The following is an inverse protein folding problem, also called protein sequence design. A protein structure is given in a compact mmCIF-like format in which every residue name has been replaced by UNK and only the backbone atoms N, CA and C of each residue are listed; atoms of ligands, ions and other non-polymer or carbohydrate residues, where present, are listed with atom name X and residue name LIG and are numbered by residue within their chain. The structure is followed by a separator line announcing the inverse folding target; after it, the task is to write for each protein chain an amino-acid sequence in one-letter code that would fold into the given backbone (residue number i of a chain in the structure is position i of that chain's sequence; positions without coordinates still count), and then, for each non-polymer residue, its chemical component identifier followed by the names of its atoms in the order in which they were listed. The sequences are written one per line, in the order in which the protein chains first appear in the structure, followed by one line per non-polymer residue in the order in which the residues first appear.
data_IF_587508369175
#
_entry.id   IF_587508369175
#
_cell.length_a   1.000
_cell.length_b   1.000
_cell.length_c   1.000
_cell.angle_alpha   90.00
_cell.angle_beta   90.00
_cell.angle_gamma   90.00
#
_symmetry.space_group_name_H-M   'P 1'
#
loop_
_entity.id
_entity.type
_entity.pdbx_description
1 polymer ?
#
# COMPACT_ATOMS: atom_id res chain seq x y z
N UNK A 1 -53.04 21.45 -31.64
CA UNK A 1 -52.83 19.84 -31.80
C UNK A 1 -51.57 19.55 -32.88
N UNK A 2 -50.84 18.94 -32.85
CA UNK A 2 -51.08 16.88 -32.82
C UNK A 2 -50.06 16.60 -31.57
N UNK A 3 -50.40 14.94 -31.55
CA UNK A 3 -50.59 14.53 -30.22
C UNK A 3 -49.12 13.89 -29.91
N UNK A 4 -48.84 14.02 -28.63
CA UNK A 4 -47.73 13.22 -28.06
C UNK A 4 -48.57 12.16 -27.54
N UNK A 5 -48.03 10.29 -27.96
CA UNK A 5 -48.06 9.55 -27.67
C UNK A 5 -46.59 8.86 -26.61
N UNK A 6 -47.52 8.79 -25.17
CA UNK A 6 -46.47 7.54 -23.95
C UNK A 6 -45.29 7.21 -23.98
N UNK A 7 -44.97 7.17 -23.02
CA UNK A 7 -44.82 6.30 -21.84
C UNK A 7 -44.27 6.45 -20.63
N UNK A 8 -45.07 5.74 -19.91
CA UNK A 8 -45.23 5.47 -18.46
C UNK A 8 -43.68 4.64 -18.34
N UNK A 9 -43.23 5.23 -16.87
CA UNK A 9 -42.30 4.30 -16.48
C UNK A 9 -42.54 3.88 -15.32
N UNK A 10 -42.84 2.95 -14.63
CA UNK A 10 -43.34 1.86 -13.70
C UNK A 10 -41.61 2.48 -12.65
N UNK A 11 -42.10 3.05 -11.68
CA UNK A 11 -41.53 3.06 -10.31
C UNK A 11 -40.89 1.52 -9.62
N UNK A 12 -40.21 0.81 -10.39
CA UNK A 12 -39.50 -0.29 -9.45
C UNK A 12 -38.92 -0.19 -8.47
N UNK A 13 -39.25 -0.28 -6.91
CA UNK A 13 -38.14 -0.11 -5.89
C UNK A 13 -37.16 -1.32 -5.72
N UNK A 14 -36.01 -0.80 -5.38
CA UNK A 14 -34.44 -1.74 -5.26
C UNK A 14 -34.34 -1.29 -4.06
N UNK A 15 -34.87 -2.31 -3.16
CA UNK A 15 -33.77 -2.24 -1.61
C UNK A 15 -32.77 -2.61 -1.87
N UNK A 16 -32.00 -1.10 -1.60
CA UNK A 16 -30.36 -1.48 -1.58
C UNK A 16 -30.26 -1.94 0.15
N UNK A 17 -29.45 -3.42 0.50
CA UNK A 17 -28.94 -3.31 1.41
C UNK A 17 -27.51 -2.71 1.74
N UNK A 18 -27.73 -1.32 2.58
CA UNK A 18 -26.66 -0.66 2.86
C UNK A 18 -25.48 -1.27 4.19
N UNK A 19 -24.78 -1.69 3.48
CA UNK A 19 -23.43 -1.99 4.01
C UNK A 19 -22.74 -0.95 4.90
N UNK A 20 -22.80 -0.47 6.03
CA UNK A 20 -22.41 0.75 6.47
C UNK A 20 -20.90 0.28 6.74
N UNK A 21 -19.83 0.22 5.51
CA UNK A 21 -18.63 0.27 5.92
C UNK A 21 -18.30 1.76 6.15
N UNK A 22 -18.35 2.43 7.61
CA UNK A 22 -17.42 3.38 8.17
C UNK A 22 -16.23 3.73 7.41
N UNK A 23 -15.78 4.73 6.72
CA UNK A 23 -14.05 4.71 6.48
C UNK A 23 -13.55 5.05 7.94
N UNK A 24 -12.24 4.16 7.87
CA UNK A 24 -11.60 4.18 8.58
C UNK A 24 -10.95 5.32 9.01
N UNK A 25 -10.96 5.81 10.25
CA UNK A 25 -10.30 7.29 10.67
C UNK A 25 -8.54 6.87 10.77
N UNK A 26 -8.76 7.92 9.07
CA UNK A 26 -7.12 8.03 8.83
C UNK A 26 -6.10 7.56 9.72
N UNK A 27 -6.55 7.69 11.09
CA UNK A 27 -4.81 7.48 11.81
C UNK A 27 -5.29 5.79 12.59
N UNK A 28 -6.05 4.93 12.52
CA UNK A 28 -6.02 3.85 13.19
C UNK A 28 -5.75 2.77 12.05
N UNK A 29 -5.41 1.64 12.53
CA UNK A 29 -4.83 -0.02 12.14
C UNK A 29 -6.32 -0.62 11.65
N UNK A 30 -6.11 -0.99 10.60
CA UNK A 30 -7.40 -2.21 10.34
C UNK A 30 -7.24 -3.34 11.29
N UNK A 31 -8.70 -3.55 11.59
CA UNK A 31 -8.60 -5.22 12.63
C UNK A 31 -8.01 -6.08 12.33
N UNK A 32 -8.14 -6.42 10.57
CA UNK A 32 -7.16 -7.24 10.24
C UNK A 32 -5.63 -7.23 10.56
N UNK A 33 -5.36 -6.77 10.53
CA UNK A 33 -3.90 -6.27 11.21
C UNK A 33 -3.68 -6.06 12.39
N UNK A 34 -4.11 -6.17 13.09
CA UNK A 34 -3.98 -6.01 14.87
C UNK A 34 -4.70 -7.57 15.35
N UNK A 35 -5.14 -8.74 14.89
CA UNK A 35 -5.76 -9.74 15.05
C UNK A 35 -4.38 -10.66 15.78
N UNK A 36 -4.28 -10.75 17.13
CA UNK A 36 -3.49 -10.95 17.92
C UNK A 36 -3.56 -13.27 17.32
N UNK A 37 -4.43 -13.80 17.05
CA UNK A 37 -4.58 -14.73 16.47
C UNK A 37 -3.97 -15.25 14.65
N UNK A 38 -3.52 -14.34 14.07
CA UNK A 38 -3.64 -14.48 13.06
C UNK A 38 -1.93 -13.70 12.57
N UNK A 39 -1.47 -14.94 11.71
CA UNK A 39 -0.14 -14.51 11.72
C UNK A 39 0.14 -12.58 10.04
N UNK A 40 1.12 -12.14 10.52
CA UNK A 40 1.38 -11.19 9.23
C UNK A 40 2.91 -11.50 8.41
N UNK A 41 2.45 -10.34 7.35
CA UNK A 41 3.88 -10.95 6.79
C UNK A 41 5.50 -10.46 7.75
N UNK A 42 6.31 -10.95 7.19
CA UNK A 42 7.63 -9.81 7.81
C UNK A 42 8.11 -9.08 7.38
N UNK A 43 7.99 -9.38 5.79
CA UNK A 43 8.63 -7.96 5.09
C UNK A 43 7.43 -7.71 3.97
N UNK A 44 7.03 -6.06 4.12
CA UNK A 44 5.97 -5.93 2.89
C UNK A 44 6.87 -5.05 1.75
N UNK A 45 7.00 -5.29 0.65
CA UNK A 45 7.52 -4.50 0.02
C UNK A 45 6.59 -3.81 -1.20
N UNK A 46 6.65 -2.60 -1.64
CA UNK A 46 6.09 -2.10 -2.62
C UNK A 46 6.99 -1.34 -3.85
N UNK A 47 5.86 -1.41 -5.02
CA UNK A 47 6.71 -0.55 -5.67
C UNK A 47 6.51 0.80 -5.74
N UNK A 48 6.61 1.72 -6.60
CA UNK A 48 6.61 3.35 -6.45
C UNK A 48 5.79 3.96 -6.87
N UNK A 49 5.86 3.96 -8.50
CA UNK A 49 5.21 4.79 -9.77
C UNK A 49 4.00 3.66 -9.79
N UNK A 50 2.55 4.94 -9.88
CA UNK A 50 1.45 4.20 -9.98
C UNK A 50 1.00 3.17 -8.46
N UNK A 51 1.81 2.95 -8.15
CA UNK A 51 1.90 1.82 -6.35
C UNK A 51 2.02 2.99 -4.81
N UNK A 52 2.88 3.73 -4.49
CA UNK A 52 3.08 4.66 -3.31
C UNK A 52 2.72 6.30 -4.26
N UNK A 53 2.02 6.89 -5.60
CA UNK A 53 2.07 8.15 -6.04
C UNK A 53 1.55 7.59 -7.63
N UNK A 54 0.70 8.63 -7.95
CA UNK A 54 0.03 8.24 -9.27
C UNK A 54 0.86 8.95 -10.64
N UNK A 55 2.04 8.47 -10.61
CA UNK A 55 2.95 8.94 -11.62
C UNK A 55 4.26 8.01 -11.84
N UNK A 56 4.93 7.74 -13.12
CA UNK A 56 6.34 7.61 -13.51
C UNK A 56 6.87 9.15 -12.87
N UNK A 57 8.02 8.66 -12.44
CA UNK A 57 9.07 9.47 -11.50
C UNK A 57 9.98 10.14 -12.75
N UNK A 58 9.78 8.71 -13.46
CA UNK A 58 11.00 9.28 -14.86
C UNK A 58 10.54 9.84 -15.81
N UNK A 59 9.24 10.13 -16.19
CA UNK A 59 8.64 10.17 -17.12
C UNK A 59 7.91 11.57 -16.95
N UNK A 60 7.40 11.48 -15.67
CA UNK A 60 6.22 13.12 -15.85
C UNK A 60 6.71 13.81 -14.90
N UNK A 61 8.29 13.79 -13.55
CA UNK A 61 8.84 15.03 -12.93
C UNK A 61 9.76 15.37 -14.08
N UNK A 62 9.66 16.68 -13.70
CA UNK A 62 10.45 17.51 -14.09
C UNK A 62 11.78 18.19 -13.71
N UNK A 63 12.93 18.09 -13.25
CA UNK A 63 13.21 18.63 -12.09
C UNK A 63 13.84 19.63 -12.09
N UNK A 64 14.45 20.87 -11.48
CA UNK A 64 14.58 20.10 -9.89
C UNK A 64 13.01 20.38 -9.20
N UNK A 65 13.06 19.19 -8.29
CA UNK A 65 11.77 19.69 -7.30
C UNK A 65 12.08 20.81 -6.02
N UNK A 66 11.08 20.60 -5.66
CA UNK A 66 10.46 21.75 -4.46
C UNK A 66 9.89 21.31 -3.41
N UNK A 67 9.76 20.59 -2.19
CA UNK A 67 8.90 19.93 -1.43
C UNK A 67 8.08 21.81 -1.29
N UNK A 68 6.61 21.66 -0.86
CA UNK A 68 5.40 21.86 -0.74
C UNK A 68 5.94 22.61 0.83
N UNK A 69 5.56 23.81 1.25
CA UNK A 69 5.56 24.18 2.71
C UNK A 69 5.18 23.03 3.86
N UNK A 70 3.96 22.25 3.93
CA UNK A 70 3.62 21.12 4.57
C UNK A 70 4.66 19.81 4.20
N UNK A 71 4.88 20.22 3.17
CA UNK A 71 5.94 18.43 3.03
C UNK A 71 5.28 17.57 2.82
N UNK A 72 3.97 17.55 2.14
CA UNK A 72 3.20 16.66 1.56
C UNK A 72 2.62 16.46 0.38
N UNK A 73 3.64 17.38 -0.44
CA UNK A 73 3.75 16.66 -1.89
C UNK A 73 5.47 17.54 -1.99
N UNK A 74 5.62 17.61 -3.36
CA UNK A 74 6.49 18.25 -4.04
C UNK A 74 6.11 19.20 -5.67
N UNK A 75 7.05 20.17 -5.67
CA UNK A 75 6.34 20.77 -7.49
C UNK A 75 8.08 20.80 -7.92
N UNK A 76 7.51 20.35 -9.29
CA UNK A 76 8.72 20.73 -10.32
C UNK A 76 9.35 21.61 -10.82
N UNK A 77 9.55 21.82 -12.21
CA UNK A 77 9.87 23.29 -12.42
C UNK A 77 9.29 23.96 -13.60
N UNK A 78 8.17 23.15 -13.80
CA UNK A 78 6.52 23.78 -14.21
C UNK A 78 5.82 23.84 -12.87
N UNK A 79 5.83 23.56 -12.24
CA UNK A 79 4.41 23.54 -11.28
C UNK A 79 3.74 22.96 -10.96
N UNK A 80 4.17 21.71 -11.54
CA UNK A 80 3.62 20.38 -11.45
C UNK A 80 3.61 19.45 -10.07
N UNK A 81 2.24 19.27 -9.18
CA UNK A 81 2.30 19.17 -7.69
C UNK A 81 2.34 17.08 -7.83
N UNK A 82 3.08 16.90 -6.95
CA UNK A 82 3.68 15.49 -6.83
C UNK A 82 3.46 14.74 -5.65
N UNK A 83 2.41 14.12 -4.77
CA UNK A 83 2.34 13.91 -3.81
C UNK A 83 1.99 12.06 -3.96
N UNK A 84 1.44 11.49 -2.44
CA UNK A 84 1.30 10.32 -2.35
C UNK A 84 0.14 9.92 -2.66
N UNK A 85 -0.37 8.71 -2.24
CA UNK A 85 -1.86 8.33 -2.49
C UNK A 85 -2.55 8.91 -0.87
N UNK A 86 -4.03 8.80 -1.11
CA UNK A 86 -4.06 9.41 -0.15
C UNK A 86 -4.12 8.95 0.86
N UNK A 87 -4.18 7.26 1.50
CA UNK A 87 -3.77 6.68 2.13
C UNK A 87 -2.21 5.80 2.74
N UNK A 88 -1.42 6.04 1.52
CA UNK A 88 0.13 5.70 1.90
C UNK A 88 0.53 6.42 2.62
N UNK A 89 0.32 7.83 2.89
CA UNK A 89 1.59 8.04 4.41
C UNK A 89 0.92 7.70 5.74
N UNK A 90 -0.28 6.94 5.98
CA UNK A 90 -0.88 6.41 6.80
C UNK A 90 -0.26 5.02 7.17
N UNK A 91 -0.68 4.50 5.70
CA UNK A 91 -0.13 3.15 5.26
C UNK A 91 0.97 2.92 5.88
N UNK A 92 1.96 3.89 5.42
CA UNK A 92 3.52 3.86 5.73
C UNK A 92 4.18 4.03 7.19
N UNK A 93 3.16 5.02 7.75
CA UNK A 93 3.28 5.05 9.55
C UNK A 93 3.08 4.07 10.01
N UNK A 94 2.18 3.68 9.97
CA UNK A 94 1.20 2.48 10.86
C UNK A 94 1.13 1.14 10.83
N UNK A 95 1.71 0.50 9.31
CA UNK A 95 2.18 -0.68 9.20
C UNK A 95 3.43 -1.39 10.09
N UNK A 96 4.23 -1.35 10.69
CA UNK A 96 5.64 -0.86 11.57
C UNK A 96 4.63 -1.43 12.94
N UNK A 97 3.82 -0.93 13.13
CA UNK A 97 2.55 -0.79 14.49
C UNK A 97 1.90 -2.11 14.51
N UNK A 98 1.56 -2.74 13.27
CA UNK A 98 0.57 -4.17 13.03
C UNK A 98 1.10 -5.25 14.45
N UNK A 99 0.42 -5.62 14.94
CA UNK A 99 0.61 -7.03 15.74
C UNK A 99 -0.63 -8.49 15.10
N UNK A 100 0.40 -8.92 15.10
CA UNK A 100 0.00 -10.62 14.62
C UNK A 100 0.27 -11.85 15.55
N UNK A 101 -0.44 -12.85 15.31
CA UNK A 101 0.24 -14.00 16.39
C UNK A 101 1.68 -14.38 16.58
N UNK A 102 2.50 -14.17 15.29
CA UNK A 102 3.95 -14.45 15.45
C UNK A 102 4.57 -12.68 15.38
N UNK A 103 3.73 -12.16 15.40
CA UNK A 103 4.78 -10.70 16.01
C UNK A 103 5.06 -10.43 17.01
N UNK A 104 5.84 -10.63 17.63
CA UNK A 104 6.61 -10.58 19.08
C UNK A 104 6.70 -9.12 18.70
N UNK A 105 6.47 -8.47 19.83
CA UNK A 105 7.12 -6.86 20.19
C UNK A 105 8.08 -6.43 19.37
N UNK A 106 8.90 -7.35 19.71
CA UNK A 106 10.14 -6.87 19.11
C UNK A 106 10.48 -6.81 18.11
N UNK A 107 9.84 -7.82 17.21
CA UNK A 107 9.58 -8.23 15.22
C UNK A 107 8.55 -7.48 14.45
N UNK A 108 9.08 -6.05 14.55
CA UNK A 108 8.15 -5.44 13.18
C UNK A 108 8.08 -5.91 12.22
N UNK A 109 6.80 -5.20 11.36
CA UNK A 109 6.80 -5.60 10.01
C UNK A 109 8.05 -4.69 9.23
N UNK A 110 9.03 -5.26 8.75
CA UNK A 110 9.89 -4.71 7.69
C UNK A 110 9.24 -4.15 6.25
N UNK A 111 9.98 -2.48 6.18
CA UNK A 111 9.27 -1.97 5.09
C UNK A 111 10.47 -1.71 4.27
N UNK A 112 10.11 -2.50 3.19
CA UNK A 112 11.23 -2.24 1.92
C UNK A 112 10.72 -1.79 0.30
N UNK A 113 11.57 -1.89 -0.70
CA UNK A 113 10.80 -1.00 -1.91
C UNK A 113 11.90 -2.06 -2.60
N UNK A 114 11.14 -2.00 -4.27
CA UNK A 114 11.43 -2.76 -5.24
C UNK A 114 11.25 -2.21 -6.08
N UNK A 115 11.32 -0.89 -6.79
CA UNK A 115 11.12 -0.20 -8.45
C UNK A 115 12.38 -0.10 -9.36
N UNK A 116 11.51 -0.36 -10.70
CA UNK A 116 12.14 -0.54 -12.21
C UNK A 116 12.45 0.98 -12.37
N UNK A 117 12.28 2.22 -12.09
CA UNK A 117 12.49 3.30 -12.38
C UNK A 117 14.03 3.62 -12.72
N UNK A 118 14.14 4.13 -13.74
CA UNK A 118 15.13 4.59 -14.62
C UNK A 118 15.73 6.12 -13.98
N UNK A 119 15.17 6.46 -12.86
CA UNK A 119 15.64 7.78 -12.25
C UNK A 119 16.05 7.20 -10.63
N UNK A 120 16.93 6.72 -10.31
CA UNK A 120 16.57 5.93 -8.70
C UNK A 120 17.39 7.56 -8.07
N UNK A 121 17.77 8.31 -8.48
CA UNK A 121 17.87 9.30 -7.51
C UNK A 121 16.78 10.15 -7.49
N UNK A 122 15.88 10.29 -8.22
CA UNK A 122 14.80 11.62 -8.64
C UNK A 122 14.06 10.69 -7.18
N UNK A 123 13.66 9.37 -7.46
CA UNK A 123 12.64 8.82 -6.56
C UNK A 123 13.52 8.72 -5.17
N UNK A 124 14.25 8.55 -4.92
CA UNK A 124 14.98 8.89 -3.85
C UNK A 124 14.42 10.12 -2.73
N UNK A 125 15.20 11.23 -3.84
CA UNK A 125 14.52 12.72 -3.51
C UNK A 125 13.37 13.08 -3.17
N UNK A 126 12.71 12.60 -4.27
CA UNK A 126 11.14 12.43 -3.68
C UNK A 126 10.80 12.08 -2.20
N UNK A 127 11.51 10.29 -2.31
CA UNK A 127 10.58 10.10 -0.75
C UNK A 127 11.84 10.67 0.61
N UNK A 128 12.62 11.88 0.24
CA UNK A 128 12.92 12.31 1.41
C UNK A 128 12.23 14.24 1.59
N UNK A 129 11.99 14.39 0.20
CA UNK A 129 11.24 15.32 0.27
C UNK A 129 9.72 15.63 1.14
N UNK A 130 8.60 14.00 0.46
CA UNK A 130 7.77 13.93 1.30
C UNK A 130 7.57 13.36 2.67
N UNK A 131 7.00 14.45 3.44
CA UNK A 131 6.92 13.66 4.86
C UNK A 131 5.53 13.23 5.23
N UNK A 132 5.87 12.13 6.17
CA UNK A 132 4.40 11.73 6.88
C UNK A 132 3.80 12.37 7.90
N UNK A 133 2.16 12.11 8.16
CA UNK A 133 2.24 12.67 9.54
C UNK A 133 2.43 12.72 10.35
N UNK A 134 2.41 13.43 11.87
CA UNK A 134 2.59 12.98 13.12
C UNK A 134 1.70 12.23 13.42
N UNK A 135 2.12 11.26 14.37
CA UNK A 135 1.02 10.11 14.65
C UNK A 135 0.23 11.26 16.01
N UNK A 136 -1.08 11.18 16.35
CA UNK A 136 -1.42 12.25 17.76
C UNK A 136 -2.31 11.01 18.45
N UNK A 137 -2.34 11.96 19.61
CA UNK A 137 -2.35 10.83 20.94
C UNK A 137 -3.13 11.62 21.90
N UNK A 138 -4.75 12.04 21.27
CA UNK A 138 -5.67 13.21 21.84
C UNK A 138 -5.33 13.89 20.95
N UNK A 139 -4.88 15.20 21.67
CA UNK A 139 -4.91 16.53 21.03
C UNK A 139 -3.42 17.24 21.26
N UNK A 140 -3.01 16.14 21.40
CA UNK A 140 -1.20 16.11 21.55
C UNK A 140 0.04 14.68 20.09
N UNK A 141 0.30 15.45 19.45
CA UNK A 141 1.24 14.63 18.58
C UNK A 141 2.43 14.06 19.74
N UNK A 142 2.10 12.89 19.05
CA UNK A 142 3.06 11.81 19.75
C UNK A 142 4.63 11.51 19.02
N UNK A 143 5.01 11.97 18.01
CA UNK A 143 5.53 12.13 17.12
C UNK A 143 6.08 12.78 16.04
N UNK A 144 7.18 13.53 15.65
CA UNK A 144 7.07 14.56 14.91
C UNK A 144 7.15 14.04 14.04
N UNK A 145 6.41 14.74 12.54
CA UNK A 145 7.05 14.34 11.00
C UNK A 145 8.20 13.48 10.87
N UNK A 146 8.11 12.49 9.83
CA UNK A 146 9.21 11.75 9.34
C UNK A 146 9.12 11.49 7.83
N UNK A 147 10.52 11.71 7.29
CA UNK A 147 10.33 11.79 5.62
C UNK A 147 9.73 10.43 5.60
N UNK A 148 9.14 10.20 4.48
CA UNK A 148 8.70 8.72 3.82
C UNK A 148 9.65 7.94 3.50
N UNK A 149 10.93 8.30 3.41
CA UNK A 149 11.88 7.64 3.17
C UNK A 149 12.41 6.95 4.40
N UNK A 150 12.24 7.52 5.78
CA UNK A 150 12.77 6.88 6.84
C UNK A 150 11.95 6.19 7.31
N UNK A 151 10.53 5.35 6.61
CA UNK A 151 10.08 4.37 7.03
C UNK A 151 10.64 2.88 6.98
N UNK A 152 10.93 3.13 5.11
CA UNK A 152 11.58 1.67 5.16
C UNK A 152 13.20 1.56 6.10
N UNK A 153 12.86 0.17 6.30
CA UNK A 153 13.70 -0.40 7.27
C UNK A 153 13.92 -1.89 6.22
N UNK A 154 13.59 -2.05 5.61
CA UNK A 154 13.64 -2.72 4.78
C UNK A 154 14.78 -2.50 3.83
N UNK A 155 15.68 -3.43 2.35
CA UNK A 155 16.47 -2.52 1.36
C UNK A 155 15.54 -2.24 0.61
N UNK A 156 16.20 -0.94 -0.16
CA UNK A 156 15.27 -0.45 -1.39
C UNK A 156 16.36 -0.58 -2.70
N UNK A 157 15.53 -1.57 -3.08
CA UNK A 157 16.14 -1.78 -4.29
C UNK A 157 15.91 -0.96 -5.47
N UNK A 158 15.98 -0.11 -6.13
CA UNK A 158 15.72 0.97 -6.80
C UNK A 158 16.51 0.84 -7.95
N UNK A 159 16.15 0.81 -9.35
CA UNK A 159 16.83 0.44 -10.60
C UNK A 159 16.24 -0.31 -11.30
N UNK A 160 16.27 -0.06 -12.57
CA UNK A 160 16.37 -0.68 -14.09
C UNK A 160 16.41 -2.21 -13.97
N UNK A 161 15.07 -3.18 -14.46
CA UNK A 161 15.59 -4.63 -14.19
C UNK A 161 14.34 -5.60 -13.90
N UNK A 162 14.68 -6.68 -13.90
CA UNK A 162 13.45 -7.57 -13.76
C UNK A 162 13.31 -7.38 -12.21
N UNK A 163 11.96 -7.72 -11.72
CA UNK A 163 11.49 -7.83 -10.39
C UNK A 163 12.39 -8.84 -9.11
N UNK A 164 12.15 -10.25 -10.26
CA UNK A 164 12.75 -11.04 -9.71
C UNK A 164 14.68 -10.75 -9.26
N UNK A 165 15.09 -9.99 -9.70
CA UNK A 165 16.83 -9.98 -9.16
C UNK A 165 16.22 -8.90 -8.25
N UNK A 166 15.34 -7.89 -8.15
CA UNK A 166 15.53 -6.78 -6.97
C UNK A 166 14.95 -8.03 -5.64
N UNK A 167 14.15 -8.47 -5.96
CA UNK A 167 13.79 -9.84 -4.58
C UNK A 167 14.82 -10.97 -4.44
N UNK A 168 15.15 -11.80 -5.00
CA UNK A 168 16.75 -11.80 -4.92
C UNK A 168 17.82 -11.09 -3.94
N UNK A 169 17.68 -9.89 -4.36
CA UNK A 169 18.66 -8.81 -3.59
C UNK A 169 18.07 -8.64 -2.42
N UNK A 170 16.80 -8.81 -2.40
CA UNK A 170 15.92 -8.48 -0.85
C UNK A 170 16.30 -9.62 0.32
N UNK A 171 16.18 -10.78 -0.68
CA UNK A 171 16.33 -11.80 0.05
C UNK A 171 17.70 -12.22 0.71
N UNK A 172 18.47 -11.94 -0.13
CA UNK A 172 19.80 -12.04 0.13
C UNK A 172 20.43 -11.02 1.24
N UNK A 173 19.97 -9.94 1.37
CA UNK A 173 19.97 -8.91 2.37
C UNK A 173 19.41 -9.12 3.51
N UNK A 174 18.08 -9.60 3.68
CA UNK A 174 17.24 -9.62 4.52
C UNK A 174 17.71 -11.26 5.52
N UNK A 175 17.67 -11.85 4.66
CA UNK A 175 17.68 -13.43 5.21
C UNK A 175 16.12 -14.01 5.44
N UNK A 176 15.13 -13.17 4.68
CA UNK A 176 13.55 -13.63 5.05
C UNK A 176 13.29 -14.37 3.65
N UNK A 177 12.36 -15.33 4.38
CA UNK A 177 11.85 -16.40 3.08
C UNK A 177 11.22 -15.84 2.27
N UNK A 178 11.11 -16.07 1.36
CA UNK A 178 10.04 -15.19 0.08
C UNK A 178 8.85 -15.42 0.32
N UNK A 179 8.60 -16.61 0.99
CA UNK A 179 7.09 -17.16 1.64
C UNK A 179 6.62 -15.91 2.49
N UNK A 180 7.46 -15.50 3.39
CA UNK A 180 7.05 -14.45 4.61
C UNK A 180 7.18 -12.75 4.23
N UNK A 181 7.46 -12.77 2.75
CA UNK A 181 7.05 -11.40 1.78
C UNK A 181 5.77 -11.29 1.55
N UNK A 182 5.58 -10.15 1.50
CA UNK A 182 3.99 -9.12 0.37
C UNK A 182 4.59 -8.49 -0.18
N UNK A 183 4.00 -8.02 -1.37
CA UNK A 183 4.94 -7.32 -2.51
C UNK A 183 3.54 -6.78 -3.03
N UNK A 184 3.24 -5.51 -3.36
CA UNK A 184 2.12 -4.88 -3.72
C UNK A 184 2.79 -4.21 -5.03
N UNK A 185 2.42 -3.88 -6.00
CA UNK A 185 2.41 -3.38 -7.11
C UNK A 185 1.54 -3.15 -8.19
N UNK A 186 1.74 -1.92 -9.46
CA UNK A 186 0.21 -1.97 -9.77
C UNK A 186 0.58 -2.50 -11.37
N UNK A 187 1.54 -3.32 -11.94
CA UNK A 187 1.74 -3.57 -12.91
C UNK A 187 1.60 -5.38 -12.79
N UNK A 188 1.07 -5.96 -13.41
CA UNK A 188 0.28 -7.20 -13.50
C UNK A 188 1.59 -8.13 -14.18
N UNK A 189 2.37 -7.77 -15.00
CA UNK A 189 3.70 -8.28 -15.43
C UNK A 189 4.87 -8.92 -14.13
N UNK A 190 4.50 -7.86 -13.10
CA UNK A 190 5.56 -8.31 -11.76
C UNK A 190 5.01 -9.66 -11.69
N UNK A 191 3.77 -10.03 -11.38
CA UNK A 191 3.64 -11.16 -10.65
C UNK A 191 4.19 -12.37 -11.25
N UNK A 192 5.39 -12.35 -12.09
CA UNK A 192 6.14 -13.24 -12.43
C UNK A 192 6.90 -13.74 -10.79
N UNK A 193 7.23 -12.65 -10.07
CA UNK A 193 7.57 -12.88 -9.29
C UNK A 193 7.15 -13.61 -7.35
N UNK A 194 5.57 -14.31 -7.77
CA UNK A 194 5.59 -15.12 -7.31
C UNK A 194 5.97 -16.37 -7.61
N UNK A 195 6.71 -16.83 -8.63
CA UNK A 195 7.33 -17.89 -9.06
C UNK A 195 9.03 -18.45 -8.19
N UNK A 196 9.07 -17.00 -6.98
CA UNK A 196 10.00 -17.26 -6.11
C UNK A 196 8.91 -17.98 -4.73
N UNK A 197 7.94 -17.37 -4.29
CA UNK A 197 7.25 -18.12 -3.32
C UNK A 197 6.52 -16.96 -2.29
N UNK A 198 6.78 -15.35 -3.19
CA UNK A 198 6.20 -14.68 -2.34
C UNK A 198 4.67 -14.46 -2.96
N UNK A 199 4.05 -13.56 -1.75
CA UNK A 199 2.65 -13.40 -2.14
C UNK A 199 2.53 -11.49 -3.14
N UNK A 200 2.48 -11.72 -4.23
CA UNK A 200 1.78 -10.37 -4.78
C UNK A 200 0.49 -9.56 -4.97
N UNK A 201 0.10 -8.52 -4.63
CA UNK A 201 -1.33 -8.26 -4.91
C UNK A 201 -0.93 -7.01 -5.67
N UNK A 202 -1.64 -7.08 -6.64
CA UNK A 202 -1.98 -6.22 -7.81
C UNK A 202 -2.41 -5.25 -7.85
N UNK A 203 -2.55 -3.44 -7.75
CA UNK A 203 -3.21 -2.39 -7.42
C UNK A 203 -3.06 -1.67 -8.50
N UNK A 204 -4.29 -1.95 -9.07
CA UNK A 204 -3.92 -1.16 -10.33
C UNK A 204 -4.59 0.47 -10.32
N UNK A 205 -5.01 0.81 -9.24
CA UNK A 205 -5.67 2.38 -8.82
C UNK A 205 -4.86 2.92 -7.38
N UNK A 206 -3.62 1.90 -7.23
CA UNK A 206 -2.89 2.51 -6.45
C UNK A 206 -2.49 2.22 -5.23
N UNK A 207 -1.93 2.55 -4.13
CA UNK A 207 -2.10 1.51 -2.56
C UNK A 207 -3.29 2.04 -2.02
N UNK A 208 -4.03 1.77 -0.75
CA UNK A 208 -5.00 1.98 0.01
C UNK A 208 -5.08 0.70 0.85
N UNK A 209 -5.66 0.99 2.32
CA UNK A 209 -5.85 -0.10 2.87
C UNK A 209 -7.08 -0.95 2.69
N UNK A 210 -7.84 -0.75 1.87
CA UNK A 210 -8.45 -2.20 1.16
C UNK A 210 -7.73 -2.94 0.58
N UNK A 211 -6.95 -2.64 -0.07
CA UNK A 211 -5.96 -3.56 -0.59
C UNK A 211 -4.50 -3.99 0.07
N UNK A 212 -4.18 -2.93 1.35
CA UNK A 212 -3.35 -4.11 2.02
C UNK A 212 -3.61 -5.00 2.69
N UNK A 213 -5.40 -4.93 3.35
CA UNK A 213 -5.57 -5.58 3.97
C UNK A 213 -6.10 -7.01 3.15
N UNK A 214 -6.83 -6.97 1.80
CA UNK A 214 -6.91 -7.84 0.87
C UNK A 214 -5.24 -8.56 0.55
N UNK A 215 -4.38 -8.13 0.55
CA UNK A 215 -2.94 -8.74 0.58
C UNK A 215 -2.79 -9.32 1.45
N UNK A 216 -2.75 -9.26 2.75
CA UNK A 216 -2.47 -9.81 3.86
C UNK A 216 -3.36 -11.10 4.14
N UNK A 217 -4.82 -10.70 3.45
CA UNK A 217 -5.71 -12.28 3.31
C UNK A 217 -5.10 -13.13 2.45
N UNK A 218 -4.73 -12.39 1.20
CA UNK A 218 -4.51 -13.22 0.30
C UNK A 218 -2.79 -14.20 0.66
N UNK A 219 -1.84 -13.86 1.37
CA UNK A 219 -1.02 -14.53 1.88
C UNK A 219 -1.24 -15.26 2.67
N UNK A 220 -2.06 -14.97 3.99
CA UNK A 220 -2.54 -15.91 4.87
C UNK A 220 -3.61 -16.99 4.16
N UNK A 221 -3.85 -16.73 3.53
CA UNK A 221 -4.81 -17.82 2.55
C UNK A 221 -3.69 -19.09 1.70
N UNK A 222 -2.50 -18.27 1.15
CA UNK A 222 -1.74 -19.00 0.80
C UNK A 222 -1.00 -20.17 1.77
N UNK A 223 -0.84 -19.37 2.92
CA UNK A 223 -0.18 -20.38 4.04
C UNK A 223 -1.11 -21.57 4.97
N UNK A 224 -2.59 -21.45 4.30
CA UNK A 224 -3.58 -21.86 4.96
C UNK A 224 -4.43 -21.37 6.24
N UNK A 225 -3.91 -20.02 6.53
CA UNK A 225 -4.37 -19.30 7.68
C UNK A 225 -5.60 -18.80 6.39
N UNK A 226 -7.51 -18.98 7.00
CA UNK A 226 -8.67 -19.03 6.92
C UNK A 226 -8.87 -18.08 7.85
N UNK A 227 -9.66 -16.59 7.36
CA UNK A 227 -10.76 -15.76 8.46
C UNK A 227 -12.23 -17.08 8.66
N UNK A 228 -12.30 -16.66 10.01
CA UNK A 228 -13.96 -17.58 10.64
C UNK A 228 -15.22 -17.14 9.43
N UNK A 229 -15.50 -16.14 8.38
CA UNK A 229 -16.19 -16.21 7.49
C UNK A 229 -16.48 -17.05 6.50
N UNK A 230 -15.00 -17.51 6.13
CA UNK A 230 -15.20 -18.40 5.32
C UNK A 230 -15.28 -20.02 5.61
N UNK A 231 -15.18 -20.43 6.86
CA UNK A 231 -15.85 -21.60 7.46
C UNK A 231 -17.24 -21.73 7.45
N UNK A 232 -18.20 -20.73 7.51
CA UNK A 232 -19.56 -20.83 7.66
C UNK A 232 -19.98 -21.19 6.37
N UNK A 233 -19.77 -21.01 5.42
CA UNK A 233 -20.07 -20.84 3.88
C UNK A 233 -20.04 -22.28 3.38
N UNK A 234 -18.53 -22.88 3.64
CA UNK A 234 -18.27 -24.20 3.45
C UNK A 234 -18.98 -25.04 3.67
N UNK A 235 -20.02 -25.08 4.66
CA UNK A 235 -20.79 -26.08 5.29
C UNK A 235 -22.59 -25.82 5.57
N UNK A 236 -22.89 -25.26 4.49
CA UNK A 236 -24.01 -24.46 4.03
C UNK A 236 -24.63 -25.46 2.79
#
# INVERSE_FOLDING_TARGET
MPRKHTKSITSSSSTALSSTSTPPSAAALPASLTDPNLPLPKLIVFDLDYTLWPFWVDTHVSPPLKPSPTRTSATDKFGEDFALYADVPWILQLLPHATGCDSYPDKPIKLGVASRTSAPSLARDLLKMLHLPPLEEGDKPKSKPRRAIDVFDGPMEIYPGSKIRHFEAIHKKTGIGFEDMLFFDDERRNAETEKLGLTMRLVPDGLCWQEVERGVEDWRRRRGFRTRSEDSASRG
#
